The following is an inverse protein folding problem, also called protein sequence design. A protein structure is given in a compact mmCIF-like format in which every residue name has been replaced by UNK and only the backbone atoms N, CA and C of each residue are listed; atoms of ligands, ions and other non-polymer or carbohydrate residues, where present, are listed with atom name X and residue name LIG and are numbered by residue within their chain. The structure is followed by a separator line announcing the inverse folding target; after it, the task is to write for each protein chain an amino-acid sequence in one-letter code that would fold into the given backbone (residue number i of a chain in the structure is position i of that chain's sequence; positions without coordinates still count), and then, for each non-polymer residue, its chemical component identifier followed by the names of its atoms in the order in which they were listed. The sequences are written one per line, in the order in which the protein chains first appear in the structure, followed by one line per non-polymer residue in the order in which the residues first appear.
data_IF_138690120931
#
_entry.id   IF_138690120931
#
_cell.length_a   1.000
_cell.length_b   1.000
_cell.length_c   1.000
_cell.angle_alpha   90.00
_cell.angle_beta   90.00
_cell.angle_gamma   90.00
#
_symmetry.space_group_name_H-M   'P 1'
#
loop_
_entity.id
_entity.type
_entity.pdbx_description
1 polymer ?
#
# COMPACT_ATOMS: atom_id res chain seq x y z
N UNK A 1 31.33 65.32 -5.09
CA UNK A 1 30.64 64.11 -4.55
C UNK A 1 30.24 62.83 -4.73
N UNK A 2 29.34 63.54 -5.94
CA UNK A 2 28.12 62.70 -5.95
C UNK A 2 29.11 61.42 -7.28
N UNK A 3 29.70 62.20 -8.03
CA UNK A 3 30.28 60.76 -9.23
C UNK A 3 30.79 59.52 -8.68
N UNK A 4 31.27 59.83 -7.00
CA UNK A 4 32.17 59.07 -6.76
C UNK A 4 31.05 57.20 -6.48
N UNK A 5 29.81 58.43 -5.61
CA UNK A 5 29.10 57.39 -5.44
C UNK A 5 28.18 56.31 -6.52
N UNK A 6 28.19 56.89 -7.88
CA UNK A 6 27.51 55.93 -8.62
C UNK A 6 28.60 55.21 -9.35
N UNK A 7 29.88 55.43 -9.01
CA UNK A 7 30.94 54.31 -9.59
C UNK A 7 30.73 52.95 -8.88
N UNK A 8 30.87 53.52 -7.15
CA UNK A 8 30.78 52.41 -6.35
C UNK A 8 28.92 51.96 -6.60
N UNK A 9 28.10 51.90 -6.73
CA UNK A 9 27.18 51.51 -6.34
C UNK A 9 26.86 50.73 -7.83
N UNK A 10 27.62 51.20 -8.98
CA UNK A 10 27.66 50.23 -10.20
C UNK A 10 28.32 49.06 -10.14
N UNK A 11 29.44 49.36 -9.56
CA UNK A 11 30.11 47.84 -9.09
C UNK A 11 29.78 47.12 -8.71
N UNK A 12 28.84 47.29 -7.36
CA UNK A 12 27.87 46.45 -6.38
C UNK A 12 27.17 45.96 -7.09
N UNK A 13 26.41 46.51 -8.16
CA UNK A 13 25.50 45.89 -8.57
C UNK A 13 25.31 44.89 -9.38
N UNK A 14 26.91 44.97 -10.39
CA UNK A 14 27.73 43.78 -11.33
C UNK A 14 27.90 42.93 -10.28
N UNK A 15 28.56 42.71 -9.20
CA UNK A 15 28.85 42.11 -8.34
C UNK A 15 27.58 40.93 -7.81
N UNK A 16 26.71 41.87 -7.70
CA UNK A 16 25.46 40.96 -7.08
C UNK A 16 24.82 40.60 -8.31
N UNK A 17 24.91 40.78 -9.69
CA UNK A 17 24.10 40.29 -10.44
C UNK A 17 25.33 38.67 -10.85
N UNK A 18 26.69 38.92 -11.00
CA UNK A 18 27.42 37.74 -11.17
C UNK A 18 27.18 36.75 -9.94
N UNK A 19 26.79 37.24 -8.90
CA UNK A 19 26.35 36.59 -7.64
C UNK A 19 25.41 35.14 -7.89
N UNK A 20 24.45 36.17 -8.39
CA UNK A 20 23.21 35.61 -8.19
C UNK A 20 23.25 34.24 -9.72
N UNK A 21 23.91 34.75 -10.51
CA UNK A 21 23.96 34.09 -11.76
C UNK A 21 24.49 32.82 -11.48
N UNK A 22 25.98 33.08 -11.11
CA UNK A 22 26.73 31.72 -10.66
C UNK A 22 26.45 30.74 -9.78
N UNK A 23 25.24 31.44 -8.42
CA UNK A 23 25.11 30.72 -7.30
C UNK A 23 23.64 30.12 -8.23
N UNK A 24 22.54 30.59 -8.90
CA UNK A 24 21.87 29.82 -9.31
C UNK A 24 22.26 28.74 -10.86
N UNK A 25 22.83 28.82 -10.88
CA UNK A 25 23.93 28.11 -12.26
C UNK A 25 24.23 26.85 -11.40
N UNK A 26 25.00 26.78 -10.41
CA UNK A 26 25.37 25.80 -9.76
C UNK A 26 24.50 25.28 -8.94
N UNK A 27 23.01 25.53 -8.13
CA UNK A 27 21.87 25.28 -7.73
C UNK A 27 21.03 24.33 -8.60
N UNK A 28 21.30 24.87 -10.00
CA UNK A 28 20.32 23.79 -10.98
C UNK A 28 21.06 22.46 -11.28
N UNK A 29 22.38 22.85 -11.71
CA UNK A 29 23.83 21.32 -11.78
C UNK A 29 23.44 20.56 -10.68
N UNK A 30 22.99 21.21 -9.81
CA UNK A 30 23.42 20.17 -8.33
C UNK A 30 21.92 19.46 -8.26
N UNK A 31 20.89 20.24 -8.64
CA UNK A 31 19.78 19.29 -8.56
C UNK A 31 19.42 18.52 -9.62
N UNK A 32 20.21 18.76 -10.93
CA UNK A 32 19.83 18.06 -11.90
C UNK A 32 20.80 16.72 -11.73
N UNK A 33 21.90 16.77 -11.20
CA UNK A 33 22.27 15.72 -11.00
C UNK A 33 21.97 14.57 -10.15
N UNK A 34 21.40 15.42 -8.82
CA UNK A 34 20.63 14.54 -7.85
C UNK A 34 19.27 13.87 -8.41
N UNK A 35 18.52 14.68 -9.44
CA UNK A 35 17.67 13.81 -9.97
C UNK A 35 17.80 13.12 -11.23
N UNK A 36 18.84 12.82 -11.65
CA UNK A 36 19.27 12.01 -12.50
C UNK A 36 20.19 11.01 -11.66
N UNK A 37 20.66 10.71 -11.08
CA UNK A 37 20.92 9.72 -9.53
C UNK A 37 19.71 8.97 -9.27
N UNK A 38 19.03 9.91 -8.44
CA UNK A 38 17.66 9.73 -8.04
C UNK A 38 16.91 8.68 -9.08
N UNK A 39 16.51 8.70 -10.06
CA UNK A 39 15.90 8.26 -11.44
C UNK A 39 16.65 7.37 -11.43
N UNK A 40 17.67 6.81 -11.55
CA UNK A 40 18.81 5.97 -12.20
C UNK A 40 18.88 4.56 -10.75
N UNK A 41 18.62 5.39 -9.90
CA UNK A 41 18.64 4.54 -8.89
C UNK A 41 16.89 4.13 -8.97
N UNK A 42 16.27 4.80 -8.90
CA UNK A 42 14.65 4.12 -8.64
C UNK A 42 14.36 3.30 -10.07
N UNK A 43 15.45 2.84 -11.20
CA UNK A 43 14.91 2.56 -12.16
C UNK A 43 15.70 1.47 -12.01
N UNK A 44 16.96 1.13 -11.69
CA UNK A 44 17.53 0.04 -10.88
C UNK A 44 16.63 -1.11 -10.22
N UNK A 45 16.21 -0.50 -8.98
CA UNK A 45 15.52 -1.01 -8.14
C UNK A 45 14.25 -1.43 -8.79
N UNK A 46 13.62 -1.20 -9.13
CA UNK A 46 12.20 -1.37 -10.26
C UNK A 46 13.18 -2.43 -11.32
N UNK A 47 14.20 -2.56 -11.83
CA UNK A 47 14.51 -4.02 -12.52
C UNK A 47 15.11 -5.13 -11.57
N UNK A 48 15.70 -4.87 -10.48
CA UNK A 48 15.74 -5.56 -9.63
C UNK A 48 14.51 -6.11 -9.18
N UNK A 49 13.91 -5.44 -8.37
CA UNK A 49 12.36 -5.68 -8.22
C UNK A 49 11.54 -6.99 -9.22
N UNK A 50 11.67 -6.37 -10.57
CA UNK A 50 11.23 -6.93 -11.42
C UNK A 50 11.95 -8.62 -11.87
N UNK A 51 13.29 -8.29 -12.03
CA UNK A 51 14.22 -10.10 -11.36
C UNK A 51 13.49 -10.94 -10.29
N UNK A 52 13.78 -10.12 -9.18
CA UNK A 52 13.22 -11.23 -8.19
C UNK A 52 11.75 -11.65 -8.45
N UNK A 53 10.83 -11.04 -8.80
CA UNK A 53 9.44 -11.46 -8.87
C UNK A 53 9.31 -12.37 -10.32
N UNK A 54 10.33 -12.47 -11.13
CA UNK A 54 10.56 -13.56 -12.49
C UNK A 54 10.96 -14.91 -11.77
N UNK A 55 12.45 -14.54 -10.94
CA UNK A 55 13.37 -15.35 -10.45
C UNK A 55 12.36 -16.20 -9.48
N UNK A 56 11.94 -15.52 -8.55
CA UNK A 56 10.64 -16.26 -7.76
C UNK A 56 9.56 -16.57 -8.19
N UNK A 57 9.43 -16.63 -9.72
CA UNK A 57 8.18 -16.95 -10.66
C UNK A 57 6.71 -16.51 -10.05
N UNK A 58 6.60 -15.46 -9.30
CA UNK A 58 5.30 -14.86 -8.66
C UNK A 58 4.63 -16.12 -7.65
N UNK A 59 5.36 -16.66 -6.77
CA UNK A 59 5.61 -17.83 -6.73
C UNK A 59 4.47 -17.35 -4.66
N UNK A 60 4.99 -16.23 -4.37
CA UNK A 60 4.35 -15.61 -3.71
C UNK A 60 2.54 -15.07 -3.63
N UNK A 61 2.65 -14.78 -4.91
CA UNK A 61 1.58 -13.92 -5.42
C UNK A 61 0.55 -15.31 -5.41
N UNK A 62 1.01 -16.48 -6.56
CA UNK A 62 0.26 -18.07 -6.22
C UNK A 62 -0.11 -18.56 -5.04
N UNK A 63 0.64 -18.41 -4.19
CA UNK A 63 0.48 -19.06 -2.72
C UNK A 63 -0.86 -17.89 -2.12
N UNK A 64 -0.55 -16.47 -2.24
CA UNK A 64 -1.67 -15.97 -1.59
C UNK A 64 -3.16 -15.86 -2.15
N UNK A 65 -2.93 -16.00 -3.78
CA UNK A 65 -4.28 -16.42 -4.52
C UNK A 65 -4.73 -17.52 -4.08
N UNK A 66 -3.47 -18.41 -4.35
CA UNK A 66 -3.96 -20.26 -3.68
C UNK A 66 -4.36 -20.07 -1.98
N UNK A 67 -4.10 -19.87 -1.18
CA UNK A 67 -4.69 -19.28 -0.17
C UNK A 67 -5.66 -18.77 0.16
N UNK A 68 -6.19 -17.34 -0.87
CA UNK A 68 -7.45 -16.93 -0.98
C UNK A 68 -8.85 -17.45 -1.56
N UNK A 69 -8.21 -18.33 -2.49
CA UNK A 69 -9.63 -18.81 -2.99
C UNK A 69 -9.45 -20.36 -2.51
N UNK A 70 -8.25 -21.32 -1.81
CA UNK A 70 -8.81 -21.88 -0.69
C UNK A 70 -9.33 -21.82 0.21
N UNK A 71 -9.35 -20.40 0.67
CA UNK A 71 -9.84 -19.72 1.95
C UNK A 71 -11.48 -19.67 1.82
N UNK A 72 -11.38 -19.15 0.28
CA UNK A 72 -13.12 -18.60 -0.22
C UNK A 72 -13.88 -20.08 -0.55
N UNK A 73 -13.09 -21.05 -1.16
CA UNK A 73 -14.16 -22.21 -1.20
C UNK A 73 -14.72 -23.20 0.32
N UNK A 74 -13.81 -22.74 1.03
CA UNK A 74 -13.74 -23.75 2.72
C UNK A 74 -15.06 -22.72 3.19
N UNK A 75 -14.82 -20.99 2.68
CA UNK A 75 -15.98 -20.08 3.19
C UNK A 75 -17.34 -19.79 2.06
N UNK A 76 -17.38 -20.76 1.04
CA UNK A 76 -18.63 -20.52 0.25
C UNK A 76 -19.82 -21.10 1.06
N UNK A 77 -19.83 -21.20 2.01
CA UNK A 77 -21.15 -21.33 3.02
C UNK A 77 -22.41 -20.73 2.50
N UNK A 78 -23.28 -20.68 1.63
CA UNK A 78 -24.38 -20.31 0.94
C UNK A 78 -25.54 -19.69 2.29
N UNK A 79 -26.29 -18.45 2.19
CA UNK A 79 -26.63 -18.41 3.63
C UNK A 79 -27.88 -18.93 3.97
N UNK A 80 -28.23 -19.57 2.65
CA UNK A 80 -29.69 -20.86 2.85
C UNK A 80 -28.61 -22.37 3.43
N UNK A 81 -27.56 -22.09 3.23
CA UNK A 81 -26.87 -23.61 4.07
C UNK A 81 -26.64 -22.90 5.70
N UNK A 82 -26.72 -22.45 5.84
CA UNK A 82 -26.23 -21.52 7.29
C UNK A 82 -27.87 -21.32 7.95
N UNK A 83 -29.09 -21.13 7.12
CA UNK A 83 -30.28 -20.77 8.01
C UNK A 83 -30.47 -22.48 8.45
N UNK A 84 -30.25 -23.51 7.08
CA UNK A 84 -30.67 -24.92 7.27
C UNK A 84 -29.95 -25.50 8.25
N UNK A 85 -28.93 -24.86 8.51
CA UNK A 85 -28.17 -25.37 9.43
C UNK A 85 -28.05 -25.47 11.00
N UNK A 86 -28.80 -24.40 10.60
CA UNK A 86 -29.33 -23.92 12.54
C UNK A 86 -31.11 -23.68 12.99
N UNK A 87 -31.66 -24.30 11.80
CA UNK A 87 -32.53 -24.47 11.59
C UNK A 87 -33.51 -23.46 11.69
N UNK A 88 -33.44 -22.05 10.85
CA UNK A 88 -33.42 -20.68 10.89
C UNK A 88 -33.54 -20.04 11.89
N UNK A 89 -31.66 -19.84 12.41
CA UNK A 89 -31.61 -19.57 13.80
C UNK A 89 -32.38 -19.56 15.58
N UNK A 90 -32.58 -21.08 15.12
CA UNK A 90 -33.87 -21.62 16.37
C UNK A 90 -32.80 -21.29 17.48
N UNK A 91 -34.17 -20.44 18.51
CA UNK A 91 -33.30 -20.36 19.79
C UNK A 91 -32.52 -21.33 20.93
N UNK A 92 -33.63 -22.91 20.57
CA UNK A 92 -32.67 -24.21 21.46
C UNK A 92 -31.20 -24.18 20.46
N UNK A 93 -30.95 -23.81 19.49
CA UNK A 93 -29.45 -24.14 18.80
C UNK A 93 -28.93 -23.05 19.20
N UNK A 94 -28.91 -22.00 20.60
CA UNK A 94 -28.35 -21.36 20.78
C UNK A 94 -26.62 -21.73 21.86
N UNK A 95 -25.66 -21.66 21.30
CA UNK A 95 -24.53 -22.58 22.25
C UNK A 95 -23.99 -21.02 23.11
N UNK A 96 -24.09 -19.52 22.58
CA UNK A 96 -24.27 -18.90 23.82
C UNK A 96 -24.42 -17.11 23.34
N UNK A 97 -24.76 -16.66 23.65
CA UNK A 97 -24.96 -14.54 23.59
C UNK A 97 -23.59 -13.82 24.16
N UNK A 98 -23.50 -12.73 23.59
CA UNK A 98 -22.62 -11.58 24.43
C UNK A 98 -22.64 -10.53 23.39
N UNK A 99 -22.05 -9.58 23.87
CA UNK A 99 -22.20 -8.26 23.12
C UNK A 99 -21.70 -7.77 21.86
N UNK A 100 -21.04 -8.85 21.34
CA UNK A 100 -20.81 -9.63 19.76
C UNK A 100 -21.46 -9.71 18.63
N UNK A 101 -23.13 -10.83 19.25
CA UNK A 101 -23.97 -11.14 18.60
C UNK A 101 -24.65 -12.58 19.11
N UNK A 102 -25.66 -13.57 18.65
CA UNK A 102 -25.78 -14.88 19.32
C UNK A 102 -25.06 -15.76 18.39
N UNK A 103 -24.18 -16.83 19.02
CA UNK A 103 -23.49 -18.09 18.54
C UNK A 103 -24.98 -19.16 18.31
N UNK A 104 -24.87 -20.08 17.44
CA UNK A 104 -25.73 -20.93 17.20
C UNK A 104 -24.82 -22.38 16.87
N UNK A 105 -25.59 -23.32 17.02
CA UNK A 105 -25.32 -24.61 16.59
C UNK A 105 -25.46 -25.26 15.02
N UNK A 106 -24.41 -25.25 14.15
CA UNK A 106 -24.97 -25.40 12.75
C UNK A 106 -24.36 -26.82 12.59
N UNK A 107 -25.76 -27.40 12.12
CA UNK A 107 -24.75 -29.14 11.31
C UNK A 107 -24.90 -28.60 10.11
N UNK A 108 -23.73 -28.17 9.01
CA UNK A 108 -23.74 -28.27 7.55
C UNK A 108 -24.03 -29.32 6.70
N UNK A 109 -24.23 -29.33 5.36
CA UNK A 109 -24.65 -30.61 4.81
C UNK A 109 -23.82 -31.61 4.73
N UNK A 110 -22.68 -31.50 4.93
CA UNK A 110 -21.53 -32.81 4.98
C UNK A 110 -21.61 -32.59 6.05
N UNK A 111 -22.46 -32.67 7.05
CA UNK A 111 -22.76 -33.39 8.70
C UNK A 111 -21.57 -33.07 9.61
N UNK A 112 -20.98 -31.59 9.11
CA UNK A 112 -19.92 -31.50 10.18
C UNK A 112 -20.46 -30.00 11.08
N UNK A 113 -20.66 -30.24 11.92
CA UNK A 113 -20.49 -29.45 13.49
C UNK A 113 -19.84 -27.82 12.93
N UNK A 114 -20.83 -27.05 13.29
CA UNK A 114 -19.88 -25.80 13.04
C UNK A 114 -20.68 -24.95 14.26
N UNK A 115 -19.98 -23.74 14.70
CA UNK A 115 -20.49 -22.81 15.46
C UNK A 115 -20.67 -21.40 14.66
N UNK A 116 -22.05 -20.97 14.19
CA UNK A 116 -22.52 -20.17 13.36
C UNK A 116 -22.46 -18.88 14.23
N UNK A 117 -21.53 -17.27 14.34
CA UNK A 117 -21.85 -16.29 15.11
C UNK A 117 -23.04 -15.43 14.08
N UNK A 118 -24.30 -15.19 14.44
CA UNK A 118 -25.01 -14.16 13.91
C UNK A 118 -24.99 -13.08 14.45
N UNK A 119 -24.41 -11.78 13.52
CA UNK A 119 -24.17 -10.24 13.97
C UNK A 119 -25.22 -9.31 12.94
#
# INVERSE_FOLDING_TARGET
MQCIKVKIQRGLLLGIVMGLSAGIAILLLTLSAIFLVCKWRRDIQKRLRKKHFQDNQGLLLEQLISSYENAKDVTKISLEEIEKSTNNFDPTCILGRGGHGMVYKGILSDQRVVAIKNQ
#
